data_IF_785739122347
#
_entry.id   IF_785739122347
#
_cell.length_a   1.000
_cell.length_b   1.000
_cell.length_c   1.000
_cell.angle_alpha   90.00
_cell.angle_beta   90.00
_cell.angle_gamma   90.00
#
_symmetry.space_group_name_H-M   'P 1'
#
loop_
_entity.id
_entity.type
_entity.pdbx_description
1 polymer ?
#
# COMPACT_ATOMS: atom_id res chain seq x y z
N UNK A 1 -70.21 -53.16 -12.10
CA UNK A 1 -68.84 -52.03 -12.46
C UNK A 1 -67.72 -51.57 -11.08
N UNK A 2 -66.29 -52.48 -10.99
CA UNK A 2 -65.78 -53.01 -12.18
C UNK A 2 -64.94 -51.70 -12.67
N UNK A 3 -63.46 -51.47 -12.54
CA UNK A 3 -62.30 -50.41 -12.52
C UNK A 3 -62.73 -48.99 -12.42
N UNK A 4 -61.82 -48.61 -11.33
CA UNK A 4 -61.33 -47.10 -11.34
C UNK A 4 -60.64 -47.22 -10.23
N UNK A 5 -60.04 -47.71 -9.36
CA UNK A 5 -58.57 -47.73 -8.41
C UNK A 5 -57.49 -48.43 -8.33
N UNK A 6 -57.05 -47.99 -9.73
CA UNK A 6 -55.72 -49.13 -9.71
C UNK A 6 -54.59 -48.34 -10.68
N UNK A 7 -54.70 -46.89 -10.45
CA UNK A 7 -53.61 -46.02 -11.44
C UNK A 7 -53.67 -44.78 -11.29
N UNK A 8 -53.05 -44.65 -9.74
CA UNK A 8 -53.15 -43.62 -8.76
C UNK A 8 -52.13 -44.11 -7.87
N UNK A 9 -51.71 -45.09 -8.22
CA UNK A 9 -50.52 -45.22 -7.63
C UNK A 9 -48.76 -45.55 -7.90
N UNK A 10 -48.74 -45.05 -9.41
CA UNK A 10 -47.50 -45.23 -9.96
C UNK A 10 -47.17 -43.92 -10.65
N UNK A 11 -47.37 -42.25 -9.70
CA UNK A 11 -46.67 -41.52 -9.93
C UNK A 11 -46.39 -40.28 -8.86
N UNK A 12 -46.03 -41.34 -7.92
CA UNK A 12 -45.06 -40.62 -6.68
C UNK A 12 -44.24 -41.30 -6.66
N UNK A 13 -43.41 -41.90 -7.14
CA UNK A 13 -42.10 -42.85 -6.89
C UNK A 13 -41.23 -42.68 -7.81
N UNK A 14 -41.18 -41.50 -8.82
CA UNK A 14 -40.29 -41.27 -9.40
C UNK A 14 -39.86 -39.90 -9.39
N UNK A 15 -40.33 -39.08 -8.63
CA UNK A 15 -39.68 -37.59 -8.22
C UNK A 15 -38.64 -37.12 -7.09
N UNK A 16 -38.23 -38.54 -6.43
CA UNK A 16 -37.14 -37.52 -6.16
C UNK A 16 -35.31 -38.09 -6.40
N UNK A 17 -35.71 -38.92 -7.70
CA UNK A 17 -34.23 -38.64 -8.18
C UNK A 17 -33.67 -37.90 -9.30
N UNK A 18 -34.50 -36.40 -9.48
CA UNK A 18 -33.99 -35.55 -9.98
C UNK A 18 -33.76 -34.11 -8.95
N UNK A 19 -33.14 -34.36 -7.93
CA UNK A 19 -32.90 -33.12 -6.89
C UNK A 19 -31.54 -33.73 -6.04
N UNK A 20 -31.15 -34.85 -6.78
CA UNK A 20 -29.77 -35.11 -6.18
C UNK A 20 -28.09 -35.17 -7.18
N UNK A 21 -28.71 -34.05 -8.63
CA UNK A 21 -27.93 -33.77 -9.64
C UNK A 21 -28.12 -32.63 -10.17
N UNK A 22 -27.93 -31.62 -9.16
CA UNK A 22 -27.28 -30.53 -8.89
C UNK A 22 -26.05 -30.59 -8.05
N UNK A 23 -24.57 -31.05 -9.16
CA UNK A 23 -23.25 -30.47 -8.66
C UNK A 23 -22.94 -29.77 -7.12
N UNK A 24 -23.09 -29.89 -5.93
CA UNK A 24 -22.75 -28.91 -4.97
C UNK A 24 -21.98 -27.94 -5.86
N UNK A 25 -22.24 -26.73 -5.98
CA UNK A 25 -21.32 -25.16 -6.60
C UNK A 25 -20.24 -25.68 -5.97
N UNK A 26 -19.31 -26.37 -6.93
CA UNK A 26 -17.51 -26.08 -5.52
C UNK A 26 -17.43 -25.13 -5.40
N UNK A 27 -16.93 -24.77 -3.50
CA UNK A 27 -16.58 -23.53 -2.87
C UNK A 27 -15.90 -23.01 -4.27
N UNK A 28 -15.85 -21.83 -3.99
CA UNK A 28 -15.19 -20.75 -4.69
C UNK A 28 -13.57 -20.95 -5.03
N UNK A 29 -13.26 -20.62 -5.90
CA UNK A 29 -11.86 -21.77 -5.82
C UNK A 29 -10.84 -20.81 -5.20
N UNK A 30 -10.43 -20.99 -4.31
CA UNK A 30 -9.51 -20.17 -3.09
C UNK A 30 -8.57 -19.35 -3.92
N UNK A 31 -8.58 -18.02 -3.55
CA UNK A 31 -7.84 -17.48 -4.55
C UNK A 31 -6.67 -17.54 -4.74
N UNK A 32 -6.11 -17.65 -5.76
CA UNK A 32 -4.68 -17.85 -5.48
C UNK A 32 -3.82 -17.16 -4.95
N UNK A 33 -2.81 -17.97 -4.04
CA UNK A 33 -1.79 -16.70 -3.30
C UNK A 33 -1.57 -15.69 -3.86
N UNK A 34 -1.50 -14.72 -3.20
CA UNK A 34 -1.10 -13.66 -3.18
C UNK A 34 0.13 -13.07 -4.62
N UNK A 35 1.15 -13.93 -4.08
CA UNK A 35 2.28 -14.03 -5.07
C UNK A 35 2.46 -14.62 -6.34
N UNK A 36 1.31 -15.57 -7.00
CA UNK A 36 1.23 -15.99 -8.18
C UNK A 36 0.22 -14.89 -8.73
N UNK A 37 -0.69 -14.17 -8.37
CA UNK A 37 -1.30 -12.71 -9.38
C UNK A 37 -0.49 -12.32 -9.54
N UNK A 38 0.36 -11.66 -8.40
CA UNK A 38 1.66 -10.68 -8.95
C UNK A 38 2.08 -11.28 -10.58
N UNK A 39 2.22 -12.23 -11.11
CA UNK A 39 3.34 -12.90 -11.67
C UNK A 39 2.46 -12.92 -13.56
N UNK A 40 1.26 -12.26 -13.47
CA UNK A 40 0.65 -12.31 -14.40
C UNK A 40 0.74 -10.46 -15.31
N UNK A 41 0.99 -9.74 -14.09
CA UNK A 41 1.39 -8.34 -13.98
C UNK A 41 2.84 -8.12 -14.44
N UNK A 42 4.11 -8.78 -15.24
CA UNK A 42 5.22 -8.88 -15.37
C UNK A 42 5.88 -8.13 -16.49
N UNK A 43 4.33 -7.75 -17.35
CA UNK A 43 4.37 -6.83 -18.67
C UNK A 43 4.52 -5.45 -18.79
N UNK A 44 3.78 -5.19 -17.12
CA UNK A 44 3.86 -3.82 -17.21
C UNK A 44 5.15 -2.95 -16.76
N UNK A 45 5.99 -3.71 -16.64
CA UNK A 45 7.70 -3.15 -15.86
C UNK A 45 8.70 -3.26 -16.72
N UNK A 46 8.50 -3.30 -17.96
CA UNK A 46 9.34 -3.15 -19.13
C UNK A 46 9.69 -1.59 -19.48
N UNK A 47 10.68 -0.65 -18.20
CA UNK A 47 10.94 -0.19 -18.99
C UNK A 47 12.00 -0.06 -20.25
N UNK A 48 11.84 0.87 -21.28
CA UNK A 48 12.29 1.24 -22.25
C UNK A 48 13.93 1.70 -22.03
N UNK A 49 14.81 1.51 -22.96
CA UNK A 49 16.26 1.72 -22.29
C UNK A 49 16.49 3.44 -22.19
N UNK A 50 15.75 4.29 -22.62
CA UNK A 50 15.97 5.32 -22.76
C UNK A 50 15.16 6.29 -21.32
N UNK A 51 14.28 5.29 -21.05
CA UNK A 51 13.51 5.52 -19.89
C UNK A 51 14.42 5.57 -18.26
N UNK A 52 14.76 3.96 -18.46
CA UNK A 52 15.76 3.65 -17.79
C UNK A 52 16.99 4.59 -17.77
N UNK A 53 17.90 5.01 -18.66
CA UNK A 53 19.00 5.71 -18.46
C UNK A 53 17.90 7.41 -17.88
N UNK A 54 17.33 7.67 -18.14
CA UNK A 54 16.78 8.94 -18.03
C UNK A 54 16.37 9.07 -16.37
N UNK A 55 16.03 8.34 -15.04
CA UNK A 55 15.86 7.62 -14.34
C UNK A 55 17.12 7.37 -13.40
N UNK A 56 17.81 6.53 -14.29
CA UNK A 56 19.43 6.62 -13.47
C UNK A 56 20.11 8.04 -13.33
N UNK A 57 20.31 8.61 -14.57
CA UNK A 57 21.18 10.22 -14.60
C UNK A 57 20.76 10.64 -13.29
N UNK A 58 19.20 10.83 -12.78
CA UNK A 58 18.49 11.96 -11.76
C UNK A 58 19.36 10.99 -10.81
N UNK A 59 19.51 10.00 -9.99
CA UNK A 59 20.27 9.09 -9.21
C UNK A 59 21.58 9.64 -8.75
N UNK A 60 21.57 9.35 -7.46
CA UNK A 60 23.60 9.63 -6.89
C UNK A 60 24.31 8.90 -7.12
N UNK A 61 25.72 8.58 -7.55
CA UNK A 61 26.31 7.84 -7.75
C UNK A 61 26.58 6.58 -7.15
N UNK A 62 26.45 6.40 -5.75
CA UNK A 62 26.08 5.37 -4.93
C UNK A 62 24.79 4.34 -5.23
N UNK A 63 23.87 5.14 -5.00
CA UNK A 63 22.33 4.23 -5.96
C UNK A 63 22.87 4.23 -7.14
N UNK A 64 23.18 4.82 -7.92
CA UNK A 64 23.74 4.04 -9.33
C UNK A 64 24.24 2.28 -9.02
N UNK A 65 25.26 2.78 -8.25
CA UNK A 65 26.20 1.53 -8.59
C UNK A 65 25.38 0.56 -7.98
N UNK A 66 24.25 0.68 -6.66
CA UNK A 66 23.71 -0.43 -5.92
C UNK A 66 22.68 -1.14 -6.81
N UNK A 67 22.24 -0.17 -7.51
CA UNK A 67 21.11 -0.10 -9.00
C UNK A 67 21.92 -0.89 -9.95
N UNK A 68 22.91 -1.14 -10.52
CA UNK A 68 24.13 -1.50 -11.20
C UNK A 68 24.31 -3.46 -10.76
N UNK A 69 24.43 -3.32 -9.37
CA UNK A 69 24.81 -4.59 -8.75
C UNK A 69 23.86 -5.27 -8.23
N UNK A 70 22.51 -4.61 -8.33
CA UNK A 70 21.26 -5.21 -8.23
C UNK A 70 20.75 -5.66 -9.66
N UNK A 71 21.06 -5.29 -10.57
CA UNK A 71 20.60 -5.59 -12.01
C UNK A 71 20.96 -6.61 -12.15
N UNK A 72 22.26 -6.87 -11.94
CA UNK A 72 23.05 -8.12 -11.73
C UNK A 72 22.82 -9.44 -11.57
N UNK A 73 21.80 -9.59 -10.12
CA UNK A 73 21.69 -10.67 -9.45
C UNK A 73 20.03 -10.64 -9.05
N UNK A 74 19.33 -9.83 -9.28
CA UNK A 74 18.04 -9.41 -9.61
C UNK A 74 17.01 -8.34 -9.81
N UNK A 75 17.18 -8.73 -11.91
CA UNK A 75 16.23 -7.85 -12.64
C UNK A 75 15.16 -6.97 -12.43
N UNK A 76 14.25 -8.25 -11.27
CA UNK A 76 12.42 -7.81 -11.29
C UNK A 76 12.99 -6.90 -10.51
N UNK A 77 13.61 -7.29 -9.16
CA UNK A 77 13.86 -5.94 -7.57
C UNK A 77 14.59 -4.62 -7.97
N UNK A 78 15.42 -4.77 -9.74
CA UNK A 78 15.87 -3.27 -10.09
C UNK A 78 14.58 -2.22 -10.58
N UNK A 79 13.99 -3.06 -11.36
CA UNK A 79 13.26 -2.46 -12.33
C UNK A 79 11.99 -1.98 -10.79
N UNK A 80 11.33 -2.95 -10.17
CA UNK A 80 10.53 -2.36 -9.15
C UNK A 80 11.15 -1.35 -8.46
N UNK A 81 12.77 -1.05 -7.66
CA UNK A 81 12.88 -0.22 -7.04
C UNK A 81 13.40 1.16 -8.04
N UNK A 82 14.03 0.66 -9.22
CA UNK A 82 14.25 2.30 -9.94
C UNK A 82 12.82 2.65 -10.25
N UNK A 83 11.98 2.30 -10.63
CA UNK A 83 10.72 3.28 -10.76
C UNK A 83 9.94 3.68 -9.79
N UNK A 84 10.13 3.44 -8.27
CA UNK A 84 9.51 3.61 -7.29
C UNK A 84 11.01 4.60 -6.92
N UNK A 85 12.12 4.81 -7.24
CA UNK A 85 13.05 6.13 -7.05
C UNK A 85 13.10 7.52 -8.11
N UNK A 86 11.71 7.15 -8.90
CA UNK A 86 11.34 8.68 -9.28
C UNK A 86 10.46 9.31 -8.49
N UNK A 87 9.45 8.59 -7.79
CA UNK A 87 8.66 9.54 -7.17
C UNK A 87 9.18 9.93 -5.84
N UNK A 88 10.17 9.03 -5.15
CA UNK A 88 10.96 9.40 -3.88
C UNK A 88 11.96 10.72 -4.46
N UNK A 89 12.36 10.78 -5.50
CA UNK A 89 13.19 11.93 -6.03
C UNK A 89 12.55 12.94 -6.65
N UNK A 90 11.16 12.98 -6.47
CA UNK A 90 10.34 13.85 -6.65
C UNK A 90 10.31 15.27 -5.91
N UNK A 91 10.85 16.81 -6.30
CA UNK A 91 10.59 17.90 -5.76
C UNK A 91 9.78 18.82 -5.07
N UNK A 92 9.06 18.86 -4.36
CA UNK A 92 8.12 19.65 -3.91
C UNK A 92 8.91 20.92 -3.49
N UNK A 93 8.67 21.59 -4.52
CA UNK A 93 8.73 23.00 -4.05
C UNK A 93 8.22 23.82 -3.08
N UNK A 94 7.13 23.51 -2.81
CA UNK A 94 5.77 24.11 -1.51
C UNK A 94 6.26 23.68 -0.40
N UNK A 95 7.01 22.59 -0.33
CA UNK A 95 7.61 21.86 1.07
C UNK A 95 7.74 22.86 2.44
N UNK A 96 7.44 22.82 3.15
CA UNK A 96 7.35 23.65 4.51
C UNK A 96 9.00 23.30 5.12
N UNK A 97 9.23 23.50 6.18
CA UNK A 97 10.73 23.40 6.47
C UNK A 97 10.65 21.48 7.45
N UNK A 98 9.55 21.37 8.04
CA UNK A 98 9.42 19.57 8.35
C UNK A 98 9.14 18.73 7.30
N UNK A 99 8.64 19.25 6.35
CA UNK A 99 8.08 18.43 4.90
C UNK A 99 9.64 17.92 4.26
N UNK A 100 10.36 18.96 4.07
CA UNK A 100 12.21 18.90 3.25
C UNK A 100 12.12 17.87 4.42
N UNK A 101 11.99 18.07 5.78
CA UNK A 101 13.25 16.96 6.68
C UNK A 101 13.16 15.67 6.47
N UNK A 102 11.27 16.07 6.56
CA UNK A 102 10.66 14.05 6.43
C UNK A 102 11.29 13.75 4.86
N UNK A 103 10.74 14.23 3.87
CA UNK A 103 11.59 13.97 2.34
C UNK A 103 12.94 13.59 2.30
N UNK A 104 13.67 14.24 3.47
CA UNK A 104 15.37 13.87 3.09
C UNK A 104 15.17 12.39 3.87
N UNK A 105 14.89 12.07 4.73
CA UNK A 105 15.08 11.61 6.20
C UNK A 105 14.18 10.00 4.80
N UNK A 106 13.24 10.18 4.25
CA UNK A 106 12.50 9.24 3.52
C UNK A 106 13.29 8.78 2.44
N UNK A 107 14.10 9.64 1.85
CA UNK A 107 14.78 9.58 0.61
C UNK A 107 15.99 8.56 0.68
N UNK A 108 16.53 9.16 1.89
CA UNK A 108 17.81 8.51 2.52
C UNK A 108 17.56 6.63 3.30
N UNK A 109 16.07 6.42 3.82
CA UNK A 109 16.00 5.33 3.91
C UNK A 109 15.61 4.59 2.62
N UNK A 110 15.18 5.14 1.89
CA UNK A 110 14.89 4.67 0.06
C UNK A 110 16.41 4.16 -0.39
N UNK A 111 17.47 4.84 0.02
CA UNK A 111 18.97 4.82 -0.47
C UNK A 111 19.57 3.43 0.22
N UNK A 112 19.15 3.06 1.48
CA UNK A 112 19.50 2.16 2.60
C UNK A 112 18.71 1.21 1.79
N UNK A 113 17.15 0.85 1.74
CA UNK A 113 16.40 0.03 1.30
C UNK A 113 17.23 -0.72 -0.28
N UNK A 114 17.78 -0.21 -1.25
CA UNK A 114 18.30 -0.09 -2.02
C UNK A 114 19.39 -0.89 -1.92
N UNK A 115 20.59 -0.39 -0.92
CA UNK A 115 21.80 -1.13 -1.06
C UNK A 115 21.73 -2.26 0.39
N UNK A 116 20.63 -2.09 0.81
CA UNK A 116 20.35 -3.53 1.50
C UNK A 116 19.98 -4.86 0.57
N UNK A 117 19.35 -4.68 -0.57
CA UNK A 117 18.54 -5.08 -1.73
C UNK A 117 20.04 -6.37 -2.44
N UNK A 118 20.50 -5.19 -2.60
CA UNK A 118 21.95 -5.13 -3.65
C UNK A 118 22.90 -5.78 -3.09
N UNK A 119 23.24 -5.41 -1.79
CA UNK A 119 24.00 -6.26 -0.57
C UNK A 119 23.73 -8.01 -0.38
N UNK A 120 22.24 -7.89 -0.50
CA UNK A 120 21.53 -9.45 -0.43
C UNK A 120 21.50 -10.12 -1.35
N UNK A 121 20.88 -9.87 -2.67
CA UNK A 121 21.01 -9.87 -3.56
C UNK A 121 22.81 -10.75 -4.21
N UNK A 122 23.41 -9.78 -3.73
CA UNK A 122 24.98 -10.27 -4.47
C UNK A 122 25.13 -11.49 -3.34
N UNK A 123 24.92 -11.41 -1.65
CA UNK A 123 25.06 -12.63 -0.70
C UNK A 123 24.57 -13.81 -1.10
N UNK A 124 23.65 -13.80 -1.95
CA UNK A 124 22.83 -14.78 -2.10
C UNK A 124 23.53 -15.50 -3.33
N UNK A 125 23.84 -14.57 -4.55
CA UNK A 125 24.31 -14.98 -5.87
C UNK A 125 25.65 -15.12 -6.16
N UNK A 126 26.46 -14.42 -5.69
CA UNK A 126 27.85 -14.75 -5.98
C UNK A 126 28.75 -15.90 -4.97
N UNK A 127 28.92 -16.79 -5.46
CA UNK A 127 29.86 -17.58 -5.25
C UNK A 127 31.27 -17.57 -4.24
N UNK A 128 32.05 -16.38 -5.43
CA UNK A 128 33.03 -15.91 -5.19
C UNK A 128 33.03 -14.13 -4.10
N UNK A 129 31.90 -14.09 -3.97
CA UNK A 129 31.55 -12.88 -2.82
C UNK A 129 32.48 -13.25 -1.39
N UNK A 130 33.37 -12.09 -0.81
CA UNK A 130 33.56 -12.45 0.75
C UNK A 130 32.51 -11.79 1.50
N UNK A 131 31.80 -13.24 1.67
CA UNK A 131 30.33 -13.30 2.88
C UNK A 131 30.55 -12.75 3.86
N UNK A 132 31.71 -12.64 4.49
CA UNK A 132 31.81 -12.44 5.93
C UNK A 132 31.52 -10.75 6.09
N UNK A 133 32.35 -10.17 4.83
CA UNK A 133 32.09 -8.68 4.89
C UNK A 133 30.91 -8.02 3.89
N UNK A 134 30.29 -9.05 3.36
CA UNK A 134 28.86 -8.55 2.98
C UNK A 134 28.16 -8.65 3.89
N UNK A 135 27.90 -9.48 4.73
CA UNK A 135 26.92 -9.91 6.24
C UNK A 135 27.60 -8.43 7.07
N UNK A 136 28.94 -8.13 7.44
CA UNK A 136 28.96 -7.16 8.03
C UNK A 136 28.23 -5.71 7.45
N UNK A 137 28.56 -5.54 5.86
CA UNK A 137 27.84 -4.50 5.60
C UNK A 137 26.56 -4.48 5.76
N UNK A 138 25.49 -5.25 5.29
CA UNK A 138 24.08 -6.01 5.36
C UNK A 138 24.09 -5.05 6.83
N UNK A 139 24.74 -6.12 8.18
CA UNK A 139 24.02 -5.69 9.34
C UNK A 139 24.29 -4.39 9.64
N UNK A 140 25.43 -3.83 9.16
CA UNK A 140 25.49 -2.05 9.19
C UNK A 140 24.63 -0.95 8.79
N UNK A 141 24.14 -1.33 7.79
CA UNK A 141 22.84 -1.01 6.25
C UNK A 141 21.68 -0.96 7.40
N UNK A 142 21.71 -1.96 8.07
CA UNK A 142 20.23 -2.59 8.22
C UNK A 142 20.05 -1.85 9.67
N UNK A 143 21.13 -2.01 10.59
CA UNK A 143 20.94 -0.99 11.59
C UNK A 143 20.63 0.47 11.54
N UNK A 144 20.96 0.85 10.45
CA UNK A 144 20.95 2.58 10.35
C UNK A 144 20.07 2.50 9.81
N UNK A 145 19.55 1.62 8.95
CA UNK A 145 17.83 1.74 8.22
C UNK A 145 16.42 1.31 9.40
N UNK A 146 16.83 0.68 10.41
CA UNK A 146 15.87 0.74 11.46
C UNK A 146 15.90 1.63 12.14
N UNK A 147 17.22 2.63 12.73
CA UNK A 147 17.15 3.39 13.62
C UNK A 147 16.72 4.55 12.90
N UNK A 148 16.31 4.96 11.17
CA UNK A 148 15.86 6.03 10.61
C UNK A 148 14.09 5.52 10.79
N UNK A 149 13.66 4.87 10.74
CA UNK A 149 12.27 3.75 10.32
C UNK A 149 11.52 4.46 11.94
N UNK A 150 12.51 4.19 12.60
CA UNK A 150 11.75 4.28 13.96
C UNK A 150 12.28 5.01 14.37
N UNK A 151 12.48 6.36 14.33
CA UNK A 151 12.83 7.83 14.21
C UNK A 151 11.66 8.26 13.70
N UNK A 152 11.07 7.84 12.32
CA UNK A 152 9.87 8.54 11.39
C UNK A 152 8.34 7.95 11.98
N UNK A 153 8.69 6.17 12.72
CA UNK A 153 7.19 6.22 13.70
C UNK A 153 7.14 7.05 14.58
N UNK A 154 8.26 7.18 15.64
CA UNK A 154 8.07 8.24 16.54
C UNK A 154 7.70 9.66 16.38
N UNK A 155 7.97 9.84 15.26
CA UNK A 155 7.60 11.53 14.37
C UNK A 155 6.01 11.54 14.17
N UNK A 156 5.54 10.18 13.64
CA UNK A 156 4.15 10.24 13.13
C UNK A 156 3.31 9.96 14.14
N UNK A 157 3.72 9.26 15.45
CA UNK A 157 3.31 8.88 16.13
C UNK A 157 2.74 10.77 17.26
N UNK A 158 3.73 11.15 17.44
CA UNK A 158 3.71 12.80 17.71
C UNK A 158 2.60 13.47 17.29
N UNK A 159 3.03 13.19 15.89
CA UNK A 159 1.99 14.22 14.56
C UNK A 159 0.25 13.56 15.24
N UNK A 160 0.35 12.37 15.41
CA UNK A 160 -0.90 12.13 15.69
C UNK A 160 -0.94 12.15 16.85
N UNK A 161 -0.45 12.29 17.60
CA UNK A 161 -1.11 12.67 19.18
C UNK A 161 -1.48 13.92 19.47
N UNK A 162 -0.81 15.35 18.19
CA UNK A 162 -1.47 16.45 18.32
C UNK A 162 -2.84 16.61 17.36
N UNK A 163 -2.46 16.11 16.70
CA UNK A 163 -4.31 15.98 15.82
C UNK A 163 -4.85 15.32 16.61
N UNK A 164 -4.94 14.77 17.38
CA UNK A 164 -5.70 13.77 18.41
C UNK A 164 -6.50 14.87 19.04
N UNK A 165 -5.42 15.27 19.77
CA UNK A 165 -5.67 16.57 21.17
C UNK A 165 -6.63 17.48 20.29
N UNK A 166 -6.17 18.15 19.41
CA UNK A 166 -7.07 19.00 18.56
C UNK A 166 -7.94 18.73 18.60
N UNK A 167 -8.57 17.67 17.58
CA UNK A 167 -9.65 17.38 17.40
C UNK A 167 -10.95 17.03 18.71
N UNK A 168 -10.19 16.67 19.91
CA UNK A 168 -10.78 16.46 21.13
C UNK A 168 -11.42 17.87 21.76
N UNK A 169 -10.02 18.82 21.59
CA UNK A 169 -10.61 20.37 22.20
C UNK A 169 -11.73 21.02 20.83
N UNK A 170 -11.73 20.47 19.54
CA UNK A 170 -12.73 21.02 18.74
C UNK A 170 -13.98 20.18 18.91
N UNK A 171 -14.08 19.13 19.51
CA UNK A 171 -14.93 18.38 19.90
C UNK A 171 -15.71 18.87 20.88
N UNK A 172 -14.92 18.91 22.38
CA UNK A 172 -15.79 19.63 23.18
C UNK A 172 -15.78 20.97 22.95
N UNK A 173 -15.67 22.26 22.60
CA UNK A 173 -15.92 23.29 21.61
C UNK A 173 -17.66 23.40 21.24
N UNK A 174 -17.47 22.43 20.49
CA UNK A 174 -18.51 21.90 19.32
C UNK A 174 -19.53 21.38 20.77
N UNK A 175 -19.42 20.52 21.51
CA UNK A 175 -20.56 20.24 22.71
C UNK A 175 -20.77 21.06 23.55
N UNK A 176 -20.09 22.09 24.48
CA UNK A 176 -20.28 23.21 25.00
C UNK A 176 -21.34 24.20 24.22
N UNK A 177 -20.77 24.10 23.00
CA UNK A 177 -21.81 24.93 22.04
C UNK A 177 -23.00 24.67 21.26
N UNK A 178 -23.34 23.35 21.59
CA UNK A 178 -24.13 22.41 20.64
C UNK A 178 -25.82 23.08 20.89
N UNK A 179 -26.32 23.43 21.72
CA UNK A 179 -27.63 24.30 21.98
C UNK A 179 -27.76 25.53 20.51
N UNK A 180 -26.71 26.28 20.73
CA UNK A 180 -26.40 27.60 20.26
C UNK A 180 -26.14 27.00 18.78
N UNK A 181 -25.68 26.47 18.19
CA UNK A 181 -25.08 25.60 16.56
C UNK A 181 -26.59 24.83 16.32
N UNK A 182 -27.58 24.19 17.08
CA UNK A 182 -28.59 24.20 16.36
C UNK A 182 -29.96 25.18 16.91
N UNK A 183 -29.71 25.95 17.11
CA UNK A 183 -30.28 27.65 17.29
C UNK A 183 -30.43 28.54 16.17
N UNK A 184 -28.71 28.40 16.13
CA UNK A 184 -28.46 28.93 14.44
C UNK A 184 -28.79 28.22 13.18
N UNK A 185 -28.67 26.65 12.95
CA UNK A 185 -28.77 26.23 12.31
C UNK A 185 -30.70 26.25 12.43
N UNK A 186 -31.25 25.76 13.04
CA UNK A 186 -32.85 26.08 13.01
C UNK A 186 -33.20 27.34 12.65
N UNK A 187 -32.72 29.02 12.49
CA UNK A 187 -32.91 29.80 12.23
C UNK A 187 -32.54 30.47 10.80
N UNK A 188 -31.32 29.83 10.42
CA UNK A 188 -30.94 29.75 8.91
C UNK A 188 -32.17 28.56 8.16
N UNK A 189 -33.06 28.03 8.73
CA UNK A 189 -33.31 26.95 8.25
C UNK A 189 -34.58 27.34 7.69
N UNK A 190 -35.28 28.30 8.87
CA UNK A 190 -37.04 28.94 8.95
C UNK A 190 -36.80 30.21 8.56
N UNK A 191 -35.09 30.79 7.53
CA UNK A 191 -34.95 31.95 7.09
C UNK A 191 -35.75 33.31 8.42
N UNK A 192 -34.99 33.03 9.60
CA UNK A 192 -35.30 34.01 10.47
C UNK A 192 -33.81 34.71 10.77
N UNK A 193 -32.73 34.34 10.06
CA UNK A 193 -31.25 34.81 9.87
C UNK A 193 -31.94 36.31 9.89
N UNK A 194 -31.16 36.98 10.88
CA UNK A 194 -31.53 38.78 10.34
C UNK A 194 -30.05 38.98 9.58
N UNK A 195 -29.07 38.59 9.47
CA UNK A 195 -27.73 38.90 8.42
C UNK A 195 -28.71 38.97 7.09
N UNK A 196 -28.32 39.42 6.10
CA UNK A 196 -28.44 40.08 4.71
C UNK A 196 -28.18 39.11 4.32
N UNK A 197 -28.70 38.46 2.71
CA UNK A 197 -28.76 37.54 1.98
C UNK A 197 -27.97 38.76 0.82
N UNK A 198 -26.69 38.49 0.95
CA UNK A 198 -25.73 39.28 -0.37
C UNK A 198 -25.87 38.15 -1.50
N UNK A 199 -26.63 38.36 -2.21
CA UNK A 199 -27.13 37.88 -4.01
C UNK A 199 -25.81 38.62 -4.73
#
# INVERSE_FOLDING_TARGET
>A
MKRKTLLLALLFFISPLFLMAQEEPSPPETPAPVHERVREFKHFFELNEQEEQKLLQKLNAELQKNFAELKKYDTEEYFELLMESQYRNMRYPFATKKEKEMLQREKKIFELEVATRSLSSKYNSDKSADKSKLKSQLTSTISELFDLKELNRQSQVKELERELASLKKELDIRSKNKTEIIRRRVQELLGEDDYLDWD
#
